data_IF_173666818442
#
_entry.id   IF_173666818442
#
_cell.length_a   1.000
_cell.length_b   1.000
_cell.length_c   1.000
_cell.angle_alpha   90.00
_cell.angle_beta   90.00
_cell.angle_gamma   90.00
#
_symmetry.space_group_name_H-M   'P 1'
#
loop_
_entity.id
_entity.type
_entity.pdbx_description
1 polymer ?
#
# COMPACT_ATOMS: atom_id res chain seq x y z
N UNK A 1 -17.85 -58.75 -14.09
CA UNK A 1 -16.59 -57.60 -14.16
C UNK A 1 -16.16 -57.32 -12.86
N UNK A 2 -15.21 -57.43 -12.24
CA UNK A 2 -14.73 -56.75 -11.02
C UNK A 2 -13.91 -55.57 -11.21
N UNK A 3 -14.49 -54.82 -10.55
CA UNK A 3 -14.00 -53.58 -10.32
C UNK A 3 -12.63 -53.26 -9.88
N UNK A 4 -11.60 -53.03 -10.36
CA UNK A 4 -10.22 -53.23 -10.67
C UNK A 4 -9.79 -51.51 -10.29
N UNK A 5 -10.77 -50.76 -9.30
CA UNK A 5 -9.96 -49.80 -8.88
C UNK A 5 -8.99 -49.63 -7.88
N UNK A 6 -7.62 -49.31 -8.71
CA UNK A 6 -6.52 -49.42 -8.05
C UNK A 6 -6.34 -48.30 -6.89
N UNK A 7 -5.43 -48.43 -5.95
CA UNK A 7 -5.78 -47.76 -4.81
C UNK A 7 -5.02 -46.28 -5.50
N UNK A 8 -5.53 -45.40 -5.77
CA UNK A 8 -4.72 -44.07 -6.25
C UNK A 8 -3.74 -43.61 -4.94
N UNK A 9 -2.38 -44.02 -5.34
CA UNK A 9 -1.27 -43.26 -4.81
C UNK A 9 -1.44 -42.54 -4.46
N UNK A 10 -1.45 -42.24 -3.35
CA UNK A 10 -0.83 -41.02 -2.27
C UNK A 10 0.30 -39.90 -2.49
N UNK A 11 1.20 -40.43 -3.46
CA UNK A 11 2.51 -40.08 -4.15
C UNK A 11 2.04 -39.67 -5.19
N UNK A 12 1.41 -39.64 -6.14
CA UNK A 12 0.92 -39.16 -7.49
C UNK A 12 1.34 -37.35 -7.41
N UNK A 13 1.76 -37.52 -8.73
CA UNK A 13 2.41 -35.97 -9.05
C UNK A 13 1.00 -34.40 -9.46
N UNK A 14 0.60 -35.66 -9.35
CA UNK A 14 -1.31 -34.61 -9.64
C UNK A 14 -1.28 -34.19 -8.36
N UNK A 15 -1.14 -34.98 -7.16
CA UNK A 15 -1.72 -34.31 -5.60
C UNK A 15 -0.72 -33.13 -5.24
N UNK A 16 0.64 -33.63 -5.76
CA UNK A 16 1.72 -32.37 -4.81
C UNK A 16 1.24 -31.40 -6.24
N UNK A 17 1.25 -31.42 -7.51
CA UNK A 17 0.73 -30.11 -7.89
C UNK A 17 0.15 -28.93 -7.72
N UNK A 18 -1.41 -30.14 -7.46
CA UNK A 18 -2.61 -29.59 -6.60
C UNK A 18 -2.08 -28.47 -5.38
N UNK A 19 -1.58 -29.35 -4.39
CA UNK A 19 -0.87 -28.44 -3.25
C UNK A 19 -0.23 -27.55 -3.36
N UNK A 20 0.83 -27.36 -4.38
CA UNK A 20 1.29 -26.30 -4.65
C UNK A 20 0.89 -25.14 -5.80
N UNK A 21 -0.05 -25.15 -6.53
CA UNK A 21 -1.00 -24.41 -7.22
C UNK A 21 -2.06 -23.80 -5.66
N UNK A 22 -2.67 -24.07 -4.78
CA UNK A 22 -3.49 -23.89 -3.69
C UNK A 22 -2.20 -23.31 -2.86
N UNK A 23 -0.91 -23.08 -2.87
CA UNK A 23 -0.17 -22.76 -1.78
C UNK A 23 0.33 -21.35 -2.45
N UNK A 24 0.13 -21.62 -3.67
CA UNK A 24 0.81 -19.91 -4.62
C UNK A 24 -0.58 -19.07 -4.69
N UNK A 25 -1.91 -19.80 -4.84
CA UNK A 25 -2.74 -19.01 -4.66
C UNK A 25 -3.15 -18.17 -3.35
N UNK A 26 -2.67 -18.96 -2.44
CA UNK A 26 -2.76 -18.19 -0.73
C UNK A 26 -1.55 -17.37 -0.71
N UNK A 27 -0.83 -17.36 -1.25
CA UNK A 27 0.55 -16.51 -1.45
C UNK A 27 0.12 -15.80 -2.19
N UNK A 28 -0.05 -15.19 -3.34
CA UNK A 28 -0.76 -14.19 -4.05
C UNK A 28 -2.10 -13.32 -2.77
N UNK A 29 -3.21 -13.85 -2.45
CA UNK A 29 -3.79 -13.06 -1.77
C UNK A 29 -2.87 -12.57 -0.42
N UNK A 30 -2.13 -13.58 0.30
CA UNK A 30 -1.75 -12.77 1.27
C UNK A 30 -0.49 -11.43 0.84
N UNK A 31 0.29 -11.53 -0.33
CA UNK A 31 0.98 -10.37 -0.85
C UNK A 31 0.01 -9.13 -1.15
N UNK A 32 -0.90 -9.65 -1.66
CA UNK A 32 -2.07 -8.17 -1.73
C UNK A 32 -2.39 -7.63 -0.95
N UNK A 33 -2.85 -8.43 0.58
CA UNK A 33 -3.14 -7.58 1.72
C UNK A 33 -1.96 -6.77 2.50
N UNK A 34 -0.72 -7.57 2.23
CA UNK A 34 0.45 -6.96 2.89
C UNK A 34 0.88 -5.97 1.96
N UNK A 35 0.41 -5.22 0.75
CA UNK A 35 0.64 -4.05 0.30
C UNK A 35 -0.74 -2.82 0.13
N UNK A 36 -2.08 -3.65 0.51
CA UNK A 36 -2.99 -2.76 0.76
C UNK A 36 -3.41 -2.04 2.06
N UNK A 37 -2.46 -2.32 3.35
CA UNK A 37 -2.85 -1.90 4.80
C UNK A 37 -1.83 -0.79 4.46
N UNK A 38 -2.35 0.39 4.19
CA UNK A 38 -2.02 1.91 4.72
C UNK A 38 -1.11 1.74 5.89
N UNK A 39 0.38 1.06 5.70
CA UNK A 39 1.28 1.89 7.34
C UNK A 39 1.49 2.87 7.22
N UNK A 40 0.73 3.43 8.58
CA UNK A 40 0.53 4.81 9.14
C UNK A 40 2.20 4.69 9.16
N UNK A 41 3.37 5.80 8.45
CA UNK A 41 4.42 5.98 8.95
C UNK A 41 4.49 6.31 10.44
N UNK A 42 5.43 6.19 11.37
CA UNK A 42 5.95 6.69 12.51
C UNK A 42 6.36 8.44 12.56
N UNK A 43 6.87 8.73 13.36
CA UNK A 43 7.14 10.20 12.96
C UNK A 43 8.56 10.24 12.54
N UNK A 44 9.36 9.67 12.97
CA UNK A 44 10.93 8.89 12.67
C UNK A 44 11.34 9.15 11.21
N UNK A 45 9.98 7.78 10.39
CA UNK A 45 10.17 7.39 9.19
C UNK A 45 9.26 8.38 8.01
N UNK A 46 8.55 9.18 8.97
CA UNK A 46 7.70 10.38 7.87
C UNK A 46 8.78 11.15 7.88
N UNK A 47 9.70 11.78 9.06
CA UNK A 47 11.12 13.03 8.83
C UNK A 47 11.89 11.79 7.86
N UNK A 48 11.98 11.00 7.49
CA UNK A 48 12.78 10.66 6.43
C UNK A 48 12.21 10.66 5.11
N UNK A 49 11.17 10.59 4.40
CA UNK A 49 10.26 10.59 3.74
C UNK A 49 10.20 11.84 2.87
N UNK A 50 10.08 12.98 3.93
CA UNK A 50 9.29 14.40 4.16
C UNK A 50 10.34 15.50 3.61
N UNK A 51 10.40 15.44 2.30
CA UNK A 51 11.60 16.58 2.29
C UNK A 51 11.47 17.61 2.36
N UNK A 52 12.06 18.18 3.77
CA UNK A 52 11.74 19.41 3.88
C UNK A 52 12.21 20.55 3.87
N UNK A 53 12.84 20.46 2.96
CA UNK A 53 13.24 21.08 1.90
C UNK A 53 11.87 22.07 0.92
N UNK A 54 11.47 21.22 0.32
CA UNK A 54 10.26 21.45 -0.13
C UNK A 54 8.78 21.58 0.65
N UNK A 55 8.90 20.89 1.89
CA UNK A 55 7.74 21.14 2.52
C UNK A 55 8.10 22.58 3.22
N UNK A 56 8.94 23.30 3.89
CA UNK A 56 9.86 24.93 4.26
C UNK A 56 9.45 25.80 2.77
N UNK A 57 9.56 25.26 1.70
CA UNK A 57 9.22 26.24 0.50
C UNK A 57 7.58 26.00 0.16
N UNK A 58 6.59 25.00 0.74
CA UNK A 58 5.52 24.93 0.56
C UNK A 58 4.37 26.00 1.67
N UNK A 59 5.23 25.44 2.56
CA UNK A 59 4.74 26.91 4.05
C UNK A 59 5.13 28.10 3.87
N UNK A 60 6.14 28.04 3.24
CA UNK A 60 6.81 29.70 2.88
C UNK A 60 5.67 30.52 1.68
N UNK A 61 5.25 29.57 1.11
CA UNK A 61 4.33 30.15 0.12
C UNK A 61 2.94 30.43 0.56
N UNK A 62 2.82 29.16 1.21
CA UNK A 62 1.42 29.54 1.97
C UNK A 62 1.16 30.75 2.98
N UNK A 63 2.24 30.92 3.78
CA UNK A 63 2.53 32.19 4.48
C UNK A 63 2.57 33.73 3.74
N UNK A 64 3.03 33.59 2.21
CA UNK A 64 2.99 34.79 1.73
C UNK A 64 1.45 35.19 0.67
N UNK A 65 0.82 33.44 0.43
CA UNK A 65 -0.30 33.84 0.10
C UNK A 65 -1.53 34.28 0.77
N UNK A 66 -1.65 34.25 2.72
CA UNK A 66 -2.58 34.68 3.29
C UNK A 66 -2.20 36.03 3.56
N UNK A 67 -0.76 36.20 3.61
CA UNK A 67 -0.37 37.66 3.62
C UNK A 67 -0.99 38.68 2.36
N UNK A 68 -0.71 37.90 1.50
CA UNK A 68 -1.78 38.81 0.46
C UNK A 68 -2.78 38.96 0.52
N UNK A 69 -3.47 37.93 0.66
CA UNK A 69 -4.86 37.82 0.68
C UNK A 69 -5.82 38.68 1.42
N UNK A 70 -5.10 38.82 2.78
CA UNK A 70 -5.34 39.86 4.33
C UNK A 70 -4.73 41.49 4.00
N UNK A 71 -3.95 41.41 3.17
CA UNK A 71 -3.34 42.96 2.97
C UNK A 71 -4.43 43.24 1.66
N UNK A 72 -4.94 42.35 0.82
CA UNK A 72 -6.23 42.81 -0.28
C UNK A 72 -7.42 43.11 0.81
N UNK A 73 -8.02 42.25 1.29
CA UNK A 73 -9.14 42.48 2.75
C UNK A 73 -9.35 43.54 3.37
N UNK A 74 -7.84 44.05 3.73
CA UNK A 74 -7.80 45.52 4.45
C UNK A 74 -8.01 46.63 3.68
N UNK A 75 -7.84 46.48 2.22
CA UNK A 75 -7.75 47.93 1.22
C UNK A 75 -9.26 47.61 0.73
N UNK A 76 -10.06 46.27 0.87
CA UNK A 76 -11.11 46.60 0.46
C UNK A 76 -12.37 46.90 1.40
N UNK A 77 -11.79 46.99 2.45
CA UNK A 77 -12.71 47.52 3.70
C UNK A 77 -12.96 49.32 3.67
N UNK A 78 -12.10 49.86 2.57
CA UNK A 78 -11.89 51.31 2.40
C UNK A 78 -12.83 52.39 1.26
#
# INVERSE_FOLDING_TARGET
MKDNKKPIDANSSAEHVEQHLQTLEKTDVTEMLYYSQEQAFNTEELAKVINEQRLNELLARSDAFLSSLNGEIKDFDK
#
